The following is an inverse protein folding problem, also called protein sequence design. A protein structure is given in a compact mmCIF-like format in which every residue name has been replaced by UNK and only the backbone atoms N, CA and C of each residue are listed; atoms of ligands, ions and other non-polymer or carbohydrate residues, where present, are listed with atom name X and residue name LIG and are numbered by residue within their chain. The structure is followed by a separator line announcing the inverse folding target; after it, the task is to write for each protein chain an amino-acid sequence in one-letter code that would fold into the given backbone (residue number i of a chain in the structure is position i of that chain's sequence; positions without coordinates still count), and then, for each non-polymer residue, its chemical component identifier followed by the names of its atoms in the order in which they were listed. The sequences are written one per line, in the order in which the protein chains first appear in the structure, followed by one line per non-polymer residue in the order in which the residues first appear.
data_IF_111201456658
#
_entry.id   IF_111201456658
#
_cell.length_a   1.000
_cell.length_b   1.000
_cell.length_c   1.000
_cell.angle_alpha   90.00
_cell.angle_beta   90.00
_cell.angle_gamma   90.00
#
_symmetry.space_group_name_H-M   'P 1'
#
loop_
_entity.id
_entity.type
_entity.pdbx_description
1 polymer ?
#
# COMPACT_ATOMS: atom_id res chain seq x y z
N UNK A 1 -14.16 34.72 78.94
CA UNK A 1 -13.30 33.16 78.51
C UNK A 1 -14.21 32.42 77.74
N UNK A 2 -13.41 31.97 76.81
CA UNK A 2 -14.29 31.15 75.80
C UNK A 2 -13.84 32.18 74.42
N UNK A 3 -12.54 31.21 73.50
CA UNK A 3 -13.35 30.76 72.09
C UNK A 3 -11.59 31.33 71.67
N UNK A 4 -10.95 29.51 71.60
CA UNK A 4 -9.88 29.31 70.93
C UNK A 4 -9.73 29.17 69.31
N UNK A 5 -8.96 29.68 68.93
CA UNK A 5 -8.94 29.93 67.28
C UNK A 5 -6.95 29.14 67.26
N UNK A 6 -7.48 27.82 66.91
CA UNK A 6 -6.36 26.63 66.52
C UNK A 6 -6.63 26.39 65.36
N UNK A 7 -5.66 27.01 64.29
CA UNK A 7 -5.97 26.37 62.54
C UNK A 7 -4.95 25.11 62.95
N UNK A 8 -5.89 23.87 62.20
CA UNK A 8 -4.98 22.46 62.26
C UNK A 8 -5.14 23.02 60.31
N UNK A 9 -3.49 23.02 60.30
CA UNK A 9 -2.79 22.61 58.86
C UNK A 9 -2.75 21.52 58.55
N UNK A 10 -3.41 20.77 58.19
CA UNK A 10 -3.39 19.14 57.47
C UNK A 10 -1.84 19.01 56.97
N UNK A 11 -1.50 18.22 57.53
CA UNK A 11 -0.08 17.51 56.82
C UNK A 11 -0.38 17.08 55.55
N UNK A 12 -0.46 18.31 54.58
CA UNK A 12 0.01 18.14 53.02
C UNK A 12 1.48 17.43 52.58
N UNK A 13 1.67 16.26 53.09
CA UNK A 13 2.69 14.99 52.41
C UNK A 13 2.62 14.15 51.40
N UNK A 14 2.17 14.79 50.15
CA UNK A 14 2.05 14.04 48.44
C UNK A 14 2.98 14.87 47.85
N UNK A 15 4.56 14.16 47.67
CA UNK A 15 5.49 14.62 46.31
C UNK A 15 4.46 13.83 45.29
N UNK A 16 4.20 14.65 44.40
CA UNK A 16 4.18 14.35 42.93
C UNK A 16 5.31 14.25 42.80
N UNK A 17 6.48 14.18 42.79
CA UNK A 17 7.81 13.51 42.06
C UNK A 17 7.59 13.08 40.98
N UNK A 18 8.31 13.80 39.79
CA UNK A 18 8.49 13.58 38.24
C UNK A 18 9.32 12.57 38.48
N UNK A 19 8.87 10.75 38.41
CA UNK A 19 9.68 10.03 38.66
C UNK A 19 10.51 10.10 36.92
N UNK A 20 11.76 10.69 37.37
CA UNK A 20 12.72 10.56 36.26
C UNK A 20 13.20 9.19 36.06
N UNK A 21 13.15 8.43 34.57
CA UNK A 21 13.58 7.29 34.38
C UNK A 21 14.91 6.76 35.06
N UNK A 22 15.47 6.07 35.79
CA UNK A 22 16.66 5.51 35.95
C UNK A 22 17.03 5.39 35.42
N UNK A 23 18.43 5.72 34.73
CA UNK A 23 19.06 5.20 33.72
C UNK A 23 19.65 3.61 33.90
N UNK A 24 19.53 3.25 35.08
CA UNK A 24 20.15 1.87 35.60
C UNK A 24 19.73 1.04 35.53
N UNK A 25 18.42 1.14 35.95
CA UNK A 25 17.17 0.25 35.80
C UNK A 25 17.01 0.07 34.09
N UNK A 26 16.78 1.37 33.21
CA UNK A 26 16.39 1.47 31.71
C UNK A 26 17.68 -0.43 30.88
N UNK A 27 19.03 0.32 31.28
CA UNK A 27 19.77 -0.45 30.56
C UNK A 27 19.76 -1.80 31.37
N UNK A 28 19.32 -2.08 32.50
CA UNK A 28 19.67 -3.43 33.00
C UNK A 28 18.25 -4.61 32.02
N UNK A 29 17.02 -3.55 31.99
CA UNK A 29 15.82 -3.97 31.46
C UNK A 29 16.50 -4.10 29.70
N UNK A 30 17.15 -3.66 29.46
CA UNK A 30 17.17 -3.49 27.84
C UNK A 30 17.99 -4.59 27.50
N UNK A 31 18.88 -4.55 28.35
CA UNK A 31 19.92 -5.87 28.49
C UNK A 31 19.20 -7.69 28.99
N UNK A 32 17.97 -7.27 29.22
CA UNK A 32 17.52 -8.72 29.48
C UNK A 32 16.59 -8.89 28.18
N UNK A 33 16.27 -7.48 27.61
CA UNK A 33 15.17 -7.89 26.30
C UNK A 33 16.48 -8.22 25.42
N UNK A 34 17.14 -8.18 25.26
CA UNK A 34 18.58 -8.38 24.35
C UNK A 34 18.97 -9.64 24.60
N UNK A 35 19.22 -10.20 26.05
CA UNK A 35 19.53 -11.58 26.14
C UNK A 35 18.38 -12.81 25.20
N UNK A 36 16.91 -12.31 25.58
CA UNK A 36 15.71 -12.64 24.67
C UNK A 36 15.91 -12.49 23.07
N UNK A 37 16.28 -11.89 22.96
CA UNK A 37 16.89 -11.52 21.29
C UNK A 37 18.11 -12.42 20.66
N UNK A 38 18.93 -12.92 21.28
CA UNK A 38 20.14 -13.57 21.22
C UNK A 38 19.95 -14.61 20.96
N UNK A 39 18.89 -15.17 22.12
CA UNK A 39 18.71 -16.83 22.57
C UNK A 39 17.61 -17.25 21.22
N UNK A 40 16.78 -16.21 20.90
CA UNK A 40 15.89 -16.67 19.35
C UNK A 40 16.63 -16.27 18.46
N UNK A 41 18.03 -15.70 18.14
CA UNK A 41 18.36 -15.41 16.82
C UNK A 41 19.21 -16.62 16.78
N UNK A 42 19.87 -16.87 17.99
CA UNK A 42 20.55 -18.31 17.77
C UNK A 42 20.12 -19.83 17.38
N UNK A 43 19.14 -19.72 17.94
CA UNK A 43 17.84 -20.84 17.40
C UNK A 43 17.16 -21.05 15.91
N UNK A 44 17.22 -19.15 15.62
CA UNK A 44 16.40 -19.17 14.12
C UNK A 44 17.72 -19.59 13.19
N UNK A 45 19.10 -19.20 13.56
CA UNK A 45 20.56 -19.41 12.67
C UNK A 45 20.05 -20.91 12.25
N UNK A 46 19.61 -22.05 13.36
CA UNK A 46 19.95 -23.86 13.22
C UNK A 46 18.68 -23.94 12.49
N UNK A 47 17.33 -22.79 11.94
CA UNK A 47 16.49 -23.08 11.41
C UNK A 47 15.15 -23.34 12.41
N UNK A 48 15.44 -23.56 13.36
CA UNK A 48 13.90 -23.71 13.92
C UNK A 48 13.48 -22.03 14.07
N UNK A 49 11.93 -22.52 14.14
CA UNK A 49 10.72 -20.78 14.81
C UNK A 49 10.69 -21.42 16.46
N UNK A 50 11.38 -20.46 17.01
CA UNK A 50 11.31 -20.58 18.59
C UNK A 50 10.35 -19.41 19.14
N UNK A 51 9.55 -19.95 20.13
CA UNK A 51 8.71 -18.72 20.65
C UNK A 51 9.10 -18.37 21.98
N UNK A 52 9.25 -17.19 22.18
CA UNK A 52 9.77 -16.85 23.44
C UNK A 52 8.83 -16.64 24.69
N UNK A 53 9.39 -17.17 25.41
CA UNK A 53 9.06 -18.00 26.69
C UNK A 53 9.68 -16.91 27.87
N UNK A 54 8.74 -16.47 28.76
CA UNK A 54 10.00 -15.73 30.38
C UNK A 54 10.29 -17.03 30.94
N UNK A 55 11.47 -16.33 31.50
CA UNK A 55 12.29 -17.64 32.56
C UNK A 55 11.63 -17.89 33.48
N UNK A 56 10.87 -16.69 34.07
CA UNK A 56 10.26 -16.36 35.64
C UNK A 56 8.80 -15.62 35.49
N UNK A 57 8.20 -15.92 35.97
CA UNK A 57 7.06 -15.41 36.34
C UNK A 57 6.72 -13.91 36.96
N UNK A 58 7.72 -12.90 37.04
CA UNK A 58 7.81 -11.87 37.40
C UNK A 58 7.40 -10.82 36.13
N UNK A 59 7.01 -9.50 36.58
CA UNK A 59 6.09 -8.80 35.67
C UNK A 59 7.78 -7.90 34.74
N UNK A 60 9.04 -8.05 35.09
CA UNK A 60 9.88 -7.24 34.28
C UNK A 60 10.23 -8.56 33.18
N UNK A 61 10.02 -9.51 33.58
CA UNK A 61 10.58 -10.68 33.01
C UNK A 61 9.49 -11.10 31.69
N UNK A 62 8.58 -10.99 32.04
CA UNK A 62 7.20 -11.19 31.22
C UNK A 62 7.36 -9.61 30.17
N UNK A 63 7.49 -8.69 30.21
CA UNK A 63 8.11 -7.61 29.66
C UNK A 63 8.66 -7.40 28.64
N UNK A 64 9.99 -7.96 29.12
CA UNK A 64 11.21 -8.00 28.54
C UNK A 64 11.09 -9.01 27.59
N UNK A 65 10.28 -10.67 28.11
CA UNK A 65 10.18 -11.27 26.85
C UNK A 65 8.99 -11.15 25.65
N UNK A 66 8.52 -10.69 26.00
CA UNK A 66 7.08 -9.68 25.36
C UNK A 66 7.84 -8.33 24.26
N UNK A 67 8.58 -7.84 24.38
CA UNK A 67 9.26 -7.13 23.88
C UNK A 67 10.13 -7.20 22.56
N UNK A 68 10.91 -8.75 23.37
CA UNK A 68 11.51 -8.94 22.23
C UNK A 68 10.99 -10.18 21.27
N UNK A 69 10.02 -10.73 21.79
CA UNK A 69 8.95 -11.63 20.94
C UNK A 69 8.58 -10.42 19.36
N UNK A 70 8.06 -9.01 20.24
CA UNK A 70 7.47 -7.97 19.21
C UNK A 70 8.42 -7.93 18.21
N UNK A 71 9.90 -7.44 18.84
CA UNK A 71 10.66 -7.07 18.08
C UNK A 71 11.42 -7.80 17.08
N UNK A 72 11.14 -9.00 17.29
CA UNK A 72 11.59 -10.46 16.57
C UNK A 72 10.22 -10.82 15.32
N UNK A 73 9.25 -10.04 15.82
CA UNK A 73 8.28 -10.62 14.79
C UNK A 73 7.67 -11.89 14.99
N UNK A 74 7.67 -12.42 16.47
CA UNK A 74 7.53 -13.74 16.72
C UNK A 74 6.65 -13.76 18.17
N UNK A 75 6.28 -15.22 18.11
CA UNK A 75 5.29 -15.50 19.36
C UNK A 75 5.80 -15.53 20.75
N UNK A 76 5.04 -15.32 21.55
CA UNK A 76 5.56 -15.14 22.67
C UNK A 76 4.31 -16.11 23.31
N UNK A 77 4.91 -16.79 24.48
CA UNK A 77 3.87 -17.26 25.18
C UNK A 77 3.99 -17.47 26.63
N UNK A 78 2.65 -17.34 27.27
CA UNK A 78 2.55 -16.89 29.05
C UNK A 78 1.22 -17.62 29.22
N UNK A 79 1.84 -18.63 30.48
CA UNK A 79 0.60 -19.67 31.03
C UNK A 79 -0.06 -20.44 29.57
N UNK A 80 1.00 -21.02 28.91
CA UNK A 80 0.35 -22.13 28.08
C UNK A 80 -0.17 -21.91 27.00
N UNK A 81 -0.21 -19.97 26.70
CA UNK A 81 -0.94 -19.77 25.50
C UNK A 81 0.03 -19.01 24.58
N UNK A 82 0.01 -18.91 23.11
CA UNK A 82 0.60 -18.42 22.11
C UNK A 82 -0.26 -16.65 21.89
N UNK A 83 0.73 -15.87 22.05
CA UNK A 83 0.69 -14.64 21.93
C UNK A 83 1.17 -13.77 20.57
N UNK A 84 0.20 -13.32 19.94
CA UNK A 84 1.21 -12.57 19.14
C UNK A 84 1.71 -11.07 19.40
N UNK A 85 2.25 -10.67 19.83
CA UNK A 85 2.48 -9.44 20.21
C UNK A 85 1.98 -8.29 19.42
N UNK A 86 2.74 -8.16 17.79
CA UNK A 86 2.52 -7.55 16.87
C UNK A 86 1.78 -7.95 16.15
N UNK A 87 0.46 -8.57 16.54
CA UNK A 87 -0.33 -9.07 15.50
C UNK A 87 -1.44 -7.31 15.01
N UNK A 88 -1.39 -6.60 16.08
CA UNK A 88 -1.81 -5.01 15.74
C UNK A 88 -1.06 -4.18 14.24
N UNK A 89 0.33 -4.70 14.28
CA UNK A 89 1.23 -3.89 13.27
C UNK A 89 0.76 -4.86 11.92
N UNK A 90 0.61 -5.95 12.19
CA UNK A 90 0.01 -7.03 11.06
C UNK A 90 -1.36 -6.36 10.25
N UNK A 91 -2.15 -6.19 11.08
CA UNK A 91 -3.55 -5.60 10.64
C UNK A 91 -3.46 -4.14 9.91
N UNK A 92 -2.42 -3.48 10.70
CA UNK A 92 -2.41 -2.25 10.76
C UNK A 92 -1.75 -1.96 9.08
N UNK A 93 -0.83 -2.93 8.70
CA UNK A 93 0.08 -3.01 7.83
C UNK A 93 -0.65 -3.59 6.44
N UNK A 94 -1.27 -4.38 6.89
CA UNK A 94 -2.55 -4.88 5.49
C UNK A 94 -3.51 -3.93 5.30
N UNK A 95 -4.23 -3.13 6.36
CA UNK A 95 -5.08 -2.26 5.61
C UNK A 95 -4.57 -1.13 5.28
N UNK A 96 -3.09 -0.36 5.64
CA UNK A 96 -2.15 0.41 4.58
C UNK A 96 -1.99 -0.24 2.92
N UNK A 97 -1.84 -1.73 3.01
CA UNK A 97 -1.46 -2.28 1.74
C UNK A 97 -2.62 -2.55 0.50
N UNK A 98 -3.60 -2.78 1.61
CA UNK A 98 -5.48 -2.28 1.12
C UNK A 98 -5.31 -1.03 0.03
N UNK A 99 -5.51 -0.05 1.13
CA UNK A 99 -5.71 1.20 0.58
C UNK A 99 -4.55 1.86 -0.44
N UNK A 100 -3.05 1.05 -0.40
CA UNK A 100 -1.86 1.36 -1.56
C UNK A 100 -2.79 0.58 -2.82
N UNK A 101 -3.59 -0.25 -2.83
CA UNK A 101 -3.96 -0.85 -3.99
C UNK A 101 -4.83 -0.32 -4.39
N UNK A 102 -5.98 0.33 -3.57
CA UNK A 102 -6.79 0.93 -4.32
C UNK A 102 -6.34 2.82 -4.44
N UNK A 103 -5.41 2.59 -4.89
CA UNK A 103 -5.09 3.94 -5.23
C UNK A 103 -3.80 3.75 -6.07
N UNK A 104 -3.63 2.36 -6.38
CA UNK A 104 -2.67 1.72 -7.47
C UNK A 104 -1.39 1.70 -7.22
N UNK A 105 -0.74 2.12 -6.28
CA UNK A 105 0.13 1.94 -5.47
C UNK A 105 0.50 0.26 -5.28
N UNK A 106 0.96 0.08 -6.27
CA UNK A 106 1.52 -1.73 -6.37
C UNK A 106 2.89 -1.47 -5.63
N UNK A 107 3.89 -0.73 -5.78
CA UNK A 107 5.16 -1.32 -4.99
C UNK A 107 4.68 -0.93 -3.71
N UNK A 108 4.47 -0.02 -2.66
CA UNK A 108 4.09 0.69 -2.05
C UNK A 108 3.18 -0.63 -1.18
N UNK A 109 2.17 -1.29 -2.15
CA UNK A 109 1.26 -2.22 -0.88
C UNK A 109 1.86 -3.58 -1.05
N UNK A 110 2.87 -3.94 -2.34
CA UNK A 110 3.89 -4.92 -1.59
C UNK A 110 4.78 -4.95 -0.80
N UNK A 111 5.65 -4.00 -0.47
CA UNK A 111 6.24 -3.10 0.76
C UNK A 111 5.27 -3.47 2.20
N UNK A 112 4.42 -3.03 2.42
CA UNK A 112 3.44 -2.52 3.33
C UNK A 112 3.01 -4.47 3.68
N UNK A 113 2.19 -5.34 2.59
CA UNK A 113 2.29 -6.34 2.48
C UNK A 113 2.84 -7.63 2.67
N UNK A 114 4.34 -7.18 2.80
CA UNK A 114 5.58 -7.82 2.99
C UNK A 114 5.74 -7.83 4.53
N UNK A 115 5.79 -6.42 5.24
CA UNK A 115 5.70 -6.19 6.47
C UNK A 115 4.55 -7.02 7.65
N UNK A 116 3.17 -6.91 6.65
CA UNK A 116 1.98 -7.30 7.38
C UNK A 116 2.47 -9.23 7.62
N UNK A 117 2.57 -9.59 6.20
CA UNK A 117 3.00 -11.26 6.28
C UNK A 117 4.40 -11.40 7.05
N UNK A 118 4.99 -10.82 7.91
CA UNK A 118 5.97 -11.08 8.75
C UNK A 118 5.55 -11.07 10.04
N UNK A 119 4.49 -10.01 10.59
CA UNK A 119 4.03 -9.89 11.68
C UNK A 119 2.49 -10.77 11.81
N UNK A 120 1.79 -11.68 10.71
CA UNK A 120 0.59 -12.06 10.66
C UNK A 120 1.26 -13.76 11.94
N UNK A 121 0.47 -13.79 12.14
CA UNK A 121 0.36 -15.22 13.08
C UNK A 121 -1.12 -15.53 13.25
N UNK A 122 -1.98 -15.20 13.74
CA UNK A 122 -2.89 -15.59 13.23
C UNK A 122 -3.42 -15.94 12.83
N UNK A 123 -4.39 -17.28 12.18
CA UNK A 123 -4.31 -17.68 10.69
C UNK A 123 -5.58 -17.14 10.04
N UNK A 124 -6.85 -16.78 10.60
CA UNK A 124 -7.34 -15.57 10.42
C UNK A 124 -6.46 -14.58 9.02
N UNK A 125 -5.73 -13.88 9.85
CA UNK A 125 -4.51 -12.95 9.64
C UNK A 125 -3.96 -13.28 8.20
N UNK A 126 -3.20 -14.70 8.45
CA UNK A 126 -2.37 -14.96 7.31
C UNK A 126 -3.25 -15.18 5.94
N UNK A 127 -4.10 -15.42 6.59
CA UNK A 127 -5.66 -16.29 5.56
C UNK A 127 -5.42 -14.26 4.69
N UNK A 128 -5.89 -13.25 5.21
CA UNK A 128 -6.08 -12.17 4.75
C UNK A 128 -4.88 -11.74 3.97
N UNK A 129 -3.53 -11.92 4.63
CA UNK A 129 -2.32 -11.35 4.37
C UNK A 129 -2.58 -12.56 2.51
N UNK A 130 -2.44 -13.42 2.77
CA UNK A 130 -2.43 -14.15 1.57
C UNK A 130 -3.32 -14.01 0.35
N UNK A 131 -4.46 -13.33 0.32
CA UNK A 131 -5.48 -12.76 -0.09
C UNK A 131 -5.30 -11.69 -0.74
N UNK A 132 -4.54 -10.56 0.44
CA UNK A 132 -4.33 -9.26 -0.07
C UNK A 132 -3.24 -9.38 -1.26
N UNK A 133 -2.27 -10.09 -0.87
CA UNK A 133 -1.15 -10.46 -2.10
C UNK A 133 -1.36 -10.73 -2.97
N UNK A 134 -2.56 -11.71 -3.38
CA UNK A 134 -3.30 -12.25 -4.58
C UNK A 134 -4.06 -11.46 -5.23
N UNK A 135 -4.52 -10.29 -4.53
CA UNK A 135 -5.35 -9.09 -5.15
C UNK A 135 -4.11 -7.95 -5.69
N UNK A 136 -3.11 -7.87 -5.29
CA UNK A 136 -1.98 -7.31 -5.39
C UNK A 136 -1.31 -7.78 -6.71
N UNK A 137 -1.22 -9.00 -6.93
CA UNK A 137 -1.20 -9.52 -8.01
C UNK A 137 -1.64 -9.35 -9.37
N UNK A 138 -3.19 -9.11 -9.04
CA UNK A 138 -4.36 -9.05 -9.74
C UNK A 138 -4.37 -7.33 -10.44
N UNK A 139 -4.47 -6.54 -8.99
CA UNK A 139 -3.83 -5.12 -9.96
C UNK A 139 -2.31 -5.02 -10.78
N UNK A 140 -1.93 -5.67 -10.26
CA UNK A 140 -0.54 -5.86 -11.20
C UNK A 140 -0.99 -6.30 -12.57
N UNK A 141 -1.48 -6.97 -12.86
CA UNK A 141 -1.77 -7.62 -14.10
C UNK A 141 -2.84 -6.76 -14.90
N UNK A 142 -3.94 -6.10 -14.16
CA UNK A 142 -4.45 -5.23 -14.77
C UNK A 142 -3.66 -3.91 -15.24
N UNK A 143 -2.70 -3.51 -14.23
CA UNK A 143 -1.98 -2.33 -14.29
C UNK A 143 -1.26 -2.25 -15.96
N UNK A 144 -0.39 -3.39 -15.84
CA UNK A 144 0.70 -3.47 -16.45
C UNK A 144 0.53 -4.37 -17.78
N UNK A 145 0.18 -5.11 -17.75
CA UNK A 145 -0.68 -5.68 -19.25
C UNK A 145 -1.43 -5.25 -20.18
N UNK A 146 -1.34 -5.56 -20.86
CA UNK A 146 -1.85 -4.79 -22.27
C UNK A 146 -3.55 -5.29 -21.98
N UNK A 147 -4.65 -4.39 -22.08
CA UNK A 147 -6.35 -5.45 -22.18
C UNK A 147 -5.89 -6.67 -23.27
N UNK A 148 -7.00 -7.19 -22.72
CA UNK A 148 -7.45 -8.52 -23.24
C UNK A 148 -6.15 -9.33 -24.09
N UNK A 149 -4.72 -9.46 -23.53
CA UNK A 149 -3.95 -10.88 -24.22
C UNK A 149 -4.86 -11.84 -23.32
N UNK A 150 -4.56 -12.89 -24.11
CA UNK A 150 -5.21 -14.11 -23.97
C UNK A 150 -4.22 -14.67 -22.85
N UNK A 151 -2.77 -14.62 -22.48
CA UNK A 151 -2.17 -15.62 -22.11
C UNK A 151 -2.08 -14.81 -20.11
N UNK A 152 -2.65 -13.65 -20.08
CA UNK A 152 -2.71 -12.94 -19.16
C UNK A 152 -4.15 -13.32 -18.33
N UNK A 153 -5.07 -13.54 -16.98
CA UNK A 153 -5.65 -14.16 -16.36
C UNK A 153 -6.14 -13.07 -15.22
N UNK A 154 -5.84 -11.62 -14.91
CA UNK A 154 -5.74 -11.05 -14.01
C UNK A 154 -6.98 -11.51 -12.45
N UNK A 155 -7.70 -11.87 -12.79
CA UNK A 155 -8.49 -12.64 -11.90
C UNK A 155 -8.27 -14.38 -11.06
N UNK A 156 -7.06 -15.01 -11.55
CA UNK A 156 -6.70 -16.17 -11.31
C UNK A 156 -6.31 -16.30 -9.87
N UNK A 157 -5.15 -15.57 -9.88
CA UNK A 157 -4.48 -16.05 -8.35
C UNK A 157 -5.57 -15.79 -6.97
N UNK A 158 -6.55 -14.92 -7.02
CA UNK A 158 -8.03 -15.11 -6.24
C UNK A 158 -8.95 -16.23 -6.01
N UNK A 159 -9.19 -15.89 -7.44
CA UNK A 159 -10.40 -17.07 -7.96
C UNK A 159 -9.97 -18.92 -7.41
N UNK A 160 -8.52 -19.02 -7.68
CA UNK A 160 -7.77 -20.29 -6.83
C UNK A 160 -7.28 -20.18 -5.63
N UNK A 161 -7.26 -19.14 -5.39
CA UNK A 161 -6.98 -19.23 -3.55
C UNK A 161 -8.39 -19.22 -2.84
N UNK A 162 -9.56 -18.29 -3.34
CA UNK A 162 -10.89 -18.69 -2.71
C UNK A 162 -11.09 -19.87 -2.36
N UNK A 163 -11.19 -20.73 -2.57
CA UNK A 163 -11.65 -22.42 -2.07
C UNK A 163 -10.24 -22.97 -1.01
N UNK A 164 -8.94 -22.20 -1.18
CA UNK A 164 -8.42 -22.96 0.27
C UNK A 164 -8.60 -21.84 1.68
N UNK A 165 -8.99 -20.74 1.44
CA UNK A 165 -9.40 -19.66 2.78
C UNK A 165 -10.03 -20.17 3.43
N UNK A 166 -10.26 -21.24 4.38
CA UNK A 166 -11.45 -21.60 5.50
C UNK A 166 -11.74 -20.64 6.78
N UNK A 167 -10.99 -19.51 6.91
CA UNK A 167 -10.68 -18.48 7.66
C UNK A 167 -11.37 -17.26 7.74
N UNK A 168 -11.56 -16.90 6.42
CA UNK A 168 -12.49 -16.08 6.24
C UNK A 168 -13.71 -15.92 6.10
N UNK A 169 -14.47 -15.01 6.56
CA UNK A 169 -15.78 -15.11 6.39
C UNK A 169 -16.32 -15.30 4.60
N UNK A 170 -17.85 -15.80 4.29
CA UNK A 170 -17.87 -16.00 3.00
C UNK A 170 -18.27 -14.67 2.27
N UNK A 171 -18.69 -13.98 2.58
CA UNK A 171 -18.95 -12.44 2.59
C UNK A 171 -18.12 -11.67 2.26
N UNK A 172 -16.64 -11.55 2.92
CA UNK A 172 -15.19 -11.03 2.60
C UNK A 172 -14.44 -12.22 1.37
N UNK A 173 -14.93 -13.41 1.60
CA UNK A 173 -14.43 -14.12 -0.05
C UNK A 173 -14.97 -13.79 -0.85
N UNK A 174 -16.52 -14.00 -1.02
CA UNK A 174 -17.47 -13.53 -2.33
C UNK A 174 -16.96 -12.59 -2.82
N UNK A 175 -16.68 -11.32 -2.18
CA UNK A 175 -16.43 -9.42 -2.61
C UNK A 175 -15.63 -9.89 -2.85
N UNK A 176 -14.06 -10.02 -2.70
CA UNK A 176 -12.68 -10.18 -3.28
C UNK A 176 -12.80 -10.59 -4.15
N UNK A 177 -13.35 -12.09 -4.39
CA UNK A 177 -13.54 -12.66 -5.69
C UNK A 177 -14.36 -12.19 -6.79
N UNK A 178 -15.01 -11.81 -6.28
CA UNK A 178 -16.36 -10.69 -7.35
C UNK A 178 -15.25 -9.39 -7.88
N UNK A 179 -14.72 -8.93 -6.94
CA UNK A 179 -14.17 -7.95 -7.69
C UNK A 179 -12.60 -8.28 -8.27
N UNK A 180 -11.98 -8.91 -8.38
CA UNK A 180 -10.94 -9.72 -9.03
C UNK A 180 -11.49 -9.81 -10.15
N UNK A 181 -12.86 -10.39 -10.66
CA UNK A 181 -13.48 -10.54 -11.62
C UNK A 181 -14.02 -9.53 -12.17
N UNK A 182 -14.48 -8.54 -11.87
CA UNK A 182 -14.86 -7.10 -12.36
C UNK A 182 -13.64 -6.62 -12.65
N UNK A 183 -12.77 -6.41 -12.42
CA UNK A 183 -11.42 -5.79 -12.43
C UNK A 183 -11.14 -6.15 -13.74
N UNK A 184 -10.31 -7.71 -14.16
CA UNK A 184 -10.59 -8.46 -15.19
C UNK A 184 -11.58 -8.90 -16.14
N UNK A 185 -13.11 -8.40 -16.05
CA UNK A 185 -14.05 -8.19 -17.27
C UNK A 185 -13.66 -6.55 -17.89
N UNK A 186 -13.46 -5.78 -17.09
CA UNK A 186 -13.43 -4.36 -17.03
C UNK A 186 -11.71 -4.27 -18.18
N UNK A 187 -11.04 -4.52 -18.00
CA UNK A 187 -9.74 -5.14 -18.20
C UNK A 187 -9.22 -5.81 -19.89
N UNK A 188 -10.12 -6.81 -20.10
CA UNK A 188 -10.63 -7.54 -21.60
C UNK A 188 -11.88 -6.23 -21.94
N UNK A 189 -12.60 -5.93 -21.53
CA UNK A 189 -13.88 -4.49 -22.26
C UNK A 189 -12.87 -3.80 -22.99
N UNK A 190 -11.73 -2.92 -22.10
CA UNK A 190 -10.74 -2.10 -22.73
C UNK A 190 -10.03 -2.49 -23.73
N UNK A 191 -9.85 -3.65 -24.26
CA UNK A 191 -9.45 -4.16 -25.82
C UNK A 191 -10.03 -3.58 -26.87
N UNK A 192 -11.42 -3.89 -27.02
CA UNK A 192 -12.55 -2.84 -27.80
C UNK A 192 -13.11 -1.82 -27.61
N UNK A 193 -13.50 -1.35 -26.32
CA UNK A 193 -13.86 0.27 -26.09
C UNK A 193 -12.66 0.76 -25.71
N UNK A 194 -12.50 1.99 -26.46
CA UNK A 194 -11.35 3.79 -26.91
C UNK A 194 -11.41 4.16 -25.45
N UNK A 195 -12.95 4.60 -24.80
CA UNK A 195 -12.67 5.30 -23.67
C UNK A 195 -12.73 4.36 -22.30
N UNK A 196 -12.19 3.11 -21.96
CA UNK A 196 -12.31 2.52 -20.96
C UNK A 196 -10.32 2.40 -21.58
N UNK A 197 -10.00 1.79 -22.57
CA UNK A 197 -8.49 1.79 -23.25
C UNK A 197 -8.03 3.19 -22.41
N UNK A 198 -8.85 3.97 -22.56
CA UNK A 198 -7.77 5.70 -22.12
C UNK A 198 -8.10 5.50 -21.10
N UNK A 199 -9.13 5.26 -20.27
CA UNK A 199 -9.18 5.66 -18.47
C UNK A 199 -7.81 4.57 -17.81
N UNK A 200 -8.11 3.09 -18.44
CA UNK A 200 -7.05 2.19 -18.41
C UNK A 200 -5.74 2.72 -18.36
N UNK A 201 -5.10 3.11 -19.49
CA UNK A 201 -3.91 3.89 -20.12
C UNK A 201 -3.45 5.21 -19.16
N UNK A 202 -4.50 6.02 -18.39
CA UNK A 202 -4.94 7.29 -17.71
C UNK A 202 -3.76 6.65 -16.60
N UNK A 203 -4.61 5.49 -16.11
CA UNK A 203 -4.40 4.98 -14.63
C UNK A 203 -2.96 4.57 -14.25
N UNK A 204 -2.46 4.18 -15.54
CA UNK A 204 -1.09 3.49 -15.91
C UNK A 204 -0.12 4.88 -16.03
N UNK A 205 -0.51 6.02 -16.66
CA UNK A 205 0.34 7.68 -16.70
C UNK A 205 0.38 7.80 -15.42
N UNK A 206 -0.95 7.94 -14.54
CA UNK A 206 -0.71 8.30 -12.82
C UNK A 206 0.19 7.70 -12.50
N UNK A 207 0.33 5.91 -11.90
CA UNK A 207 1.36 5.48 -11.81
C UNK A 207 2.97 5.87 -12.18
N UNK A 208 2.96 5.77 -13.66
CA UNK A 208 3.87 5.96 -13.78
C UNK A 208 4.90 7.50 -13.30
N UNK A 209 3.94 8.30 -13.66
CA UNK A 209 4.54 9.75 -12.81
C UNK A 209 4.62 9.30 -10.92
N UNK A 210 3.89 8.80 -10.07
CA UNK A 210 4.47 8.86 -8.70
C UNK A 210 5.60 8.19 -9.21
N UNK A 211 5.69 7.15 -9.71
CA UNK A 211 7.09 6.24 -9.46
C UNK A 211 8.56 7.04 -9.78
N UNK A 212 8.07 8.26 -10.48
CA UNK A 212 9.80 9.43 -11.23
C UNK A 212 9.81 8.76 -12.29
N UNK A 213 8.84 8.43 -13.04
CA UNK A 213 9.34 7.97 -14.58
C UNK A 213 8.67 9.15 -15.73
N UNK A 214 9.12 10.04 -15.70
CA UNK A 214 8.58 10.77 -16.72
C UNK A 214 8.55 10.73 -17.67
N UNK A 215 9.80 9.98 -18.72
CA UNK A 215 9.65 9.78 -20.25
C UNK A 215 8.81 8.71 -20.59
N UNK A 216 8.40 7.67 -19.65
CA UNK A 216 7.12 6.53 -19.69
C UNK A 216 6.45 7.50 -19.79
N UNK A 217 6.01 7.97 -18.62
CA UNK A 217 4.94 8.88 -18.63
C UNK A 217 4.33 9.34 -20.21
N UNK A 218 5.54 9.97 -20.83
CA UNK A 218 5.30 10.72 -22.12
C UNK A 218 4.97 9.95 -23.39
N UNK A 219 5.24 9.05 -23.12
CA UNK A 219 5.15 7.69 -24.11
C UNK A 219 3.99 7.07 -24.02
N UNK A 220 3.15 7.29 -22.70
CA UNK A 220 2.01 6.68 -22.50
C UNK A 220 0.67 7.72 -23.04
N UNK A 221 1.27 8.75 -22.75
CA UNK A 221 0.53 10.18 -22.96
C UNK A 221 0.40 10.11 -24.53
N UNK A 222 1.33 10.16 -25.56
CA UNK A 222 1.46 10.22 -26.79
C UNK A 222 0.66 9.11 -27.20
N UNK A 223 0.44 7.60 -26.47
CA UNK A 223 0.04 6.94 -27.30
C UNK A 223 -1.81 7.02 -27.08
N UNK A 224 -2.06 7.73 -25.64
CA UNK A 224 -3.29 8.20 -25.73
C UNK A 224 -3.75 9.39 -26.57
N UNK A 225 -2.97 10.07 -26.76
CA UNK A 225 -2.97 11.18 -27.88
C UNK A 225 -3.52 10.45 -29.46
N UNK A 226 -2.52 9.66 -29.77
CA UNK A 226 -2.58 8.84 -31.28
C UNK A 226 -4.14 8.48 -31.00
N UNK A 227 -4.22 7.48 -29.97
CA UNK A 227 -5.31 7.09 -30.12
C UNK A 227 -6.84 7.55 -30.41
N UNK A 228 -6.62 8.49 -29.97
CA UNK A 228 -8.11 9.70 -30.03
C UNK A 228 -7.77 11.14 -30.48
N UNK A 229 -6.62 11.12 -31.33
CA UNK A 229 -6.68 11.79 -32.83
C UNK A 229 -8.06 12.57 -33.46
N UNK A 230 -8.45 11.76 -33.83
CA UNK A 230 -9.70 12.15 -34.03
C UNK A 230 -10.48 13.16 -33.48
N UNK A 231 -10.17 13.24 -32.44
CA UNK A 231 -11.48 13.34 -31.32
C UNK A 231 -10.57 14.75 -30.67
N UNK A 232 -9.44 14.67 -30.79
CA UNK A 232 -8.65 16.11 -30.15
C UNK A 232 -8.18 16.96 -31.02
N UNK A 233 -8.71 17.40 -32.47
CA UNK A 233 -8.43 18.16 -33.14
C UNK A 233 -8.54 19.11 -33.12
N UNK A 234 -8.06 20.26 -33.48
CA UNK A 234 -7.94 21.98 -33.20
C UNK A 234 -7.48 22.71 -32.27
N UNK A 235 -6.92 21.55 -31.14
CA UNK A 235 -5.94 22.80 -29.91
C UNK A 235 -4.69 23.02 -30.02
N UNK A 236 -4.34 24.35 -30.58
CA UNK A 236 -2.78 24.64 -30.54
C UNK A 236 -2.02 24.24 -29.69
N UNK A 237 -2.62 24.55 -28.46
CA UNK A 237 -2.05 23.94 -27.29
C UNK A 237 -1.60 22.66 -26.50
N UNK A 238 -2.52 21.58 -27.41
CA UNK A 238 -2.06 20.28 -27.00
C UNK A 238 -1.13 19.91 -28.60
N UNK A 239 -1.59 20.20 -29.55
CA UNK A 239 -0.35 20.08 -30.48
C UNK A 239 1.24 20.61 -29.95
N UNK A 240 1.20 21.86 -29.24
CA UNK A 240 2.54 22.20 -29.14
C UNK A 240 3.16 20.87 -27.92
N UNK A 241 2.47 20.78 -26.98
CA UNK A 241 2.88 19.89 -25.84
C UNK A 241 3.16 18.28 -26.32
N UNK A 242 2.57 17.97 -27.54
CA UNK A 242 2.52 17.04 -28.11
C UNK A 242 4.11 16.55 -28.87
N UNK A 243 4.63 17.74 -29.74
CA UNK A 243 5.85 18.00 -30.02
C UNK A 243 6.67 18.35 -29.53
N UNK A 244 6.90 19.30 -27.90
CA UNK A 244 7.38 18.39 -27.08
C UNK A 244 7.59 17.12 -26.64
N UNK A 245 6.91 16.49 -26.34
CA UNK A 245 6.54 15.35 -26.03
C UNK A 245 7.67 14.56 -27.11
N UNK A 246 7.27 14.45 -28.06
CA UNK A 246 7.64 13.82 -29.47
C UNK A 246 9.07 13.68 -29.80
N UNK A 247 9.58 15.57 -29.57
CA UNK A 247 10.66 15.59 -29.61
C UNK A 247 11.57 15.02 -28.18
N UNK A 248 11.22 14.68 -27.85
CA UNK A 248 12.18 13.73 -26.00
C UNK A 248 12.47 12.51 -26.85
N UNK A 249 11.56 11.91 -27.55
CA UNK A 249 11.77 10.56 -28.28
C UNK A 249 12.39 10.45 -29.47
N UNK A 250 12.39 11.55 -30.37
CA UNK A 250 13.57 12.02 -31.64
C UNK A 250 14.35 11.89 -31.14
N UNK A 251 14.81 12.46 -30.30
CA UNK A 251 16.55 12.83 -29.98
C UNK A 251 17.12 11.40 -29.49
N UNK A 252 16.19 10.77 -28.53
CA UNK A 252 16.81 8.76 -28.25
C UNK A 252 17.11 8.40 -29.35
N UNK A 253 16.27 8.59 -30.31
CA UNK A 253 16.57 7.91 -32.01
C UNK A 253 17.04 8.29 -33.09
N UNK A 254 17.74 9.47 -32.85
CA UNK A 254 18.54 9.94 -33.88
C UNK A 254 20.03 9.97 -33.66
N UNK A 255 20.64 9.58 -34.41
CA UNK A 255 22.13 9.54 -34.35
C UNK A 255 22.93 10.85 -35.16
N UNK A 256 23.03 11.68 -33.92
CA UNK A 256 23.59 13.40 -34.25
C UNK A 256 23.32 14.37 -35.55
N UNK A 257 22.79 15.06 -35.78
CA UNK A 257 22.42 16.57 -36.94
C UNK A 257 21.96 17.70 -36.27
N UNK A 258 21.98 18.39 -37.94
CA UNK A 258 21.86 19.87 -37.59
C UNK A 258 20.48 20.42 -37.32
N UNK A 259 19.52 19.39 -36.85
CA UNK A 259 17.96 19.31 -36.19
C UNK A 259 18.21 19.13 -34.33
N UNK A 260 19.58 18.86 -33.73
CA UNK A 260 19.05 18.31 -32.33
C UNK A 260 19.75 19.38 -31.84
N UNK A 261 19.62 20.45 -32.05
CA UNK A 261 20.24 21.34 -31.37
C UNK A 261 18.16 22.12 -31.04
N UNK A 262 17.83 22.09 -32.01
CA UNK A 262 16.08 22.52 -31.97
C UNK A 262 15.27 21.77 -31.41
N UNK A 263 15.26 20.18 -31.71
CA UNK A 263 15.02 19.06 -30.87
C UNK A 263 14.90 19.34 -29.13
N UNK A 264 16.43 19.42 -29.04
CA UNK A 264 16.68 19.69 -27.70
C UNK A 264 16.32 20.62 -26.89
N UNK A 265 16.23 21.81 -27.17
CA UNK A 265 15.26 22.90 -26.74
C UNK A 265 13.51 22.79 -27.28
N UNK A 266 13.20 22.04 -27.60
CA UNK A 266 11.52 21.51 -27.80
C UNK A 266 11.53 20.46 -26.43
N UNK A 267 13.04 19.43 -26.10
CA UNK A 267 12.78 18.76 -25.20
C UNK A 267 12.32 19.15 -23.76
N UNK A 268 13.16 19.92 -23.73
CA UNK A 268 13.65 20.99 -22.27
C UNK A 268 12.03 21.56 -22.02
N UNK A 269 11.69 21.62 -22.73
CA UNK A 269 10.37 22.09 -22.22
C UNK A 269 9.50 20.78 -22.40
N UNK A 270 9.97 19.73 -22.02
CA UNK A 270 8.69 18.87 -22.19
C UNK A 270 8.23 18.62 -20.71
N UNK A 271 6.86 18.44 -20.79
CA UNK A 271 5.74 18.50 -19.23
C UNK A 271 4.79 17.41 -19.46
N UNK A 272 5.31 16.16 -18.83
CA UNK A 272 3.97 15.73 -18.36
C UNK A 272 3.20 15.77 -17.77
N UNK A 273 2.90 16.58 -16.75
CA UNK A 273 2.12 16.72 -16.05
C UNK A 273 1.36 17.69 -17.05
N UNK A 274 1.78 18.66 -17.80
CA UNK A 274 0.41 19.60 -18.53
C UNK A 274 0.35 19.25 -19.80
N UNK A 275 1.12 18.01 -20.60
CA UNK A 275 0.45 17.13 -21.45
C UNK A 275 -0.45 15.87 -20.62
N UNK A 276 -0.51 15.75 -19.73
CA UNK A 276 -1.33 14.94 -18.82
C UNK A 276 -3.00 15.68 -18.46
N UNK A 277 -2.30 17.01 -17.94
CA UNK A 277 -3.63 17.86 -17.30
C UNK A 277 -4.79 18.12 -18.57
N UNK A 278 -3.79 18.56 -19.49
CA UNK A 278 -4.29 19.31 -20.77
C UNK A 278 -5.38 17.86 -21.58
N UNK A 279 -4.58 16.80 -21.80
CA UNK A 279 -5.10 15.75 -22.30
C UNK A 279 -6.48 15.32 -21.76
N UNK A 280 -6.49 15.16 -20.40
CA UNK A 280 -7.56 15.19 -19.21
C UNK A 280 -8.76 15.92 -19.93
N UNK A 281 -8.72 17.31 -19.55
CA UNK A 281 -9.27 18.48 -20.13
C UNK A 281 -10.14 18.38 -21.45
N UNK A 282 -9.39 17.81 -22.56
CA UNK A 282 -9.85 17.86 -23.94
C UNK A 282 -10.34 16.20 -23.87
N UNK A 283 -10.14 15.38 -23.99
CA UNK A 283 -10.48 13.85 -23.78
C UNK A 283 -12.20 14.41 -22.63
N UNK A 284 -12.04 14.80 -21.73
CA UNK A 284 -13.15 14.46 -20.78
C UNK A 284 -14.32 15.56 -21.41
N UNK A 285 -14.26 16.65 -22.58
CA UNK A 285 -14.76 17.44 -23.13
C UNK A 285 -15.49 16.56 -24.80
N UNK A 286 -14.24 16.25 -25.34
CA UNK A 286 -14.60 15.27 -26.14
C UNK A 286 -15.46 14.16 -26.02
N UNK A 287 -15.39 13.04 -24.76
CA UNK A 287 -16.54 12.25 -24.81
C UNK A 287 -17.82 12.72 -23.53
N UNK A 288 -17.64 14.17 -23.43
CA UNK A 288 -19.05 14.38 -22.72
C UNK A 288 -19.16 13.50 -21.40
N UNK A 289 -18.13 13.13 -20.44
CA UNK A 289 -17.53 12.67 -19.61
C UNK A 289 -16.36 12.51 -18.74
N UNK A 290 -16.23 13.21 -17.55
CA UNK A 290 -15.20 12.25 -16.48
C UNK A 290 -14.45 11.21 -17.18
N UNK A 291 -13.13 12.06 -17.89
CA UNK A 291 -12.39 10.32 -17.68
C UNK A 291 -11.40 10.14 -16.99
N UNK A 292 -11.15 10.60 -15.88
CA UNK A 292 -11.00 10.48 -14.67
C UNK A 292 -11.74 9.32 -13.95
N UNK A 293 -12.73 9.89 -13.97
CA UNK A 293 -13.97 8.39 -13.20
C UNK A 293 -13.85 7.54 -14.19
N UNK A 294 -13.78 7.38 -15.46
CA UNK A 294 -13.50 6.25 -16.26
C UNK A 294 -12.20 5.91 -15.70
N UNK A 295 -10.86 6.01 -15.74
CA UNK A 295 -9.36 5.81 -14.77
C UNK A 295 -10.12 5.06 -13.69
N UNK A 296 -10.94 6.36 -12.82
CA UNK A 296 -11.39 5.09 -11.19
C UNK A 296 -11.89 3.99 -11.40
N UNK A 297 -12.85 3.40 -12.22
CA UNK A 297 -13.68 2.05 -12.32
C UNK A 297 -12.33 1.17 -12.17
N UNK A 298 -10.80 1.36 -12.27
CA UNK A 298 -10.27 0.07 -12.41
C UNK A 298 -9.21 0.62 -11.15
N UNK A 299 -9.55 1.43 -10.24
CA UNK A 299 -9.36 1.07 -8.73
C UNK A 299 -10.02 -0.37 -8.31
N UNK A 300 -9.37 -1.15 -7.34
CA UNK A 300 -9.82 -2.01 -6.35
C UNK A 300 -10.87 -1.25 -5.36
N UNK A 301 -11.38 -1.97 -4.88
CA UNK A 301 -12.89 -1.73 -4.24
C UNK A 301 -12.48 -2.24 -2.99
N UNK A 302 -12.08 -1.84 -1.58
CA UNK A 302 -12.32 -2.04 -0.42
C UNK A 302 -13.52 -3.08 0.30
N UNK A 303 -13.30 -4.25 0.94
CA UNK A 303 -14.35 -4.80 1.63
C UNK A 303 -14.60 -4.03 2.86
N UNK A 304 -15.64 -3.20 3.39
CA UNK A 304 -16.12 -2.66 4.72
C UNK A 304 -16.26 -3.80 5.69
N UNK A 305 -15.23 -4.24 6.61
CA UNK A 305 -15.01 -5.05 7.68
C UNK A 305 -15.98 -4.29 8.92
N UNK A 306 -17.27 -5.20 9.52
CA UNK A 306 -18.07 -4.53 10.16
C UNK A 306 -17.89 -5.25 11.21
N UNK A 307 -16.51 -5.31 11.97
CA UNK A 307 -16.03 -5.82 13.42
C UNK A 307 -15.54 -3.92 13.50
N UNK A 308 -14.35 -3.70 12.59
CA UNK A 308 -14.02 -2.42 13.34
C UNK A 308 -15.07 -1.58 13.62
N UNK A 309 -16.37 -1.23 13.45
CA UNK A 309 -17.40 -0.23 13.52
C UNK A 309 -17.44 -0.57 15.33
N UNK A 310 -17.68 -1.87 15.48
CA UNK A 310 -18.28 -2.16 17.26
C UNK A 310 -17.42 -1.31 17.87
N UNK A 311 -16.03 -1.49 17.86
CA UNK A 311 -14.83 -0.81 18.59
C UNK A 311 -14.80 0.68 18.43
N UNK A 312 -15.17 1.29 17.76
CA UNK A 312 -15.33 2.81 17.63
C UNK A 312 -16.55 3.56 18.20
N UNK A 313 -17.67 2.45 18.06
CA UNK A 313 -18.91 2.72 18.93
C UNK A 313 -19.25 2.23 20.64
N UNK A 314 -17.94 1.60 21.19
CA UNK A 314 -18.06 1.76 21.98
C UNK A 314 -16.90 2.65 23.11
#
# INVERSE_FOLDING_TARGET
MGRSCAIERGNGGQHSGEHLADPGATGSFLSLVSRYRDSVGQRRFVGEDPVVHPLRDAPEEIAAAAIAAERLGGLFRLDGKAISPAEDLAVAELDAGLRALANWDVRLARWRLAIAAEHAHLPEQQQRVSLAQALAQTVRDVLYEYPGQSRVKPEAPVVALGPTLDRLTKEELDFYVEEAKRLAGLWRQAKEDVLLWTGWALTRVRTILRDGEPDAALAWLLRIYRRNRDRLTGDDYLERLVRRAEATFRLLLLAEGEDEAELRKLAEDASPHDLLVTTVAMLSRAWDTDVVQVSNRFALVLYQRTELNAERSS
#
